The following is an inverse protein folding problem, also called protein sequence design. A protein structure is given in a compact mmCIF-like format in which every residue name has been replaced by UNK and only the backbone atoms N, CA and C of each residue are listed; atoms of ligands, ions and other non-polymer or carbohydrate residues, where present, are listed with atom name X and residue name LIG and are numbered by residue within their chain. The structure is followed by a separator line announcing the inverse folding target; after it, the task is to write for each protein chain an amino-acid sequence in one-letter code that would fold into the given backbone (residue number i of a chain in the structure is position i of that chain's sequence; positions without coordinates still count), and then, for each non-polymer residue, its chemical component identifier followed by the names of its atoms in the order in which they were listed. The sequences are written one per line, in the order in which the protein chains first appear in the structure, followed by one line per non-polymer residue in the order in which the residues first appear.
data_IF_913458357826
#
_entry.id   IF_913458357826
#
_cell.length_a   1.000
_cell.length_b   1.000
_cell.length_c   1.000
_cell.angle_alpha   90.00
_cell.angle_beta   90.00
_cell.angle_gamma   90.00
#
_symmetry.space_group_name_H-M   'P 1'
#
loop_
_entity.id
_entity.type
_entity.pdbx_description
1 polymer ?
#
# COMPACT_ATOMS: atom_id res chain seq x y z
N UNK A 1 69.98 -21.34 17.97
CA UNK A 1 69.03 -21.11 17.08
C UNK A 1 67.63 -21.16 17.40
N UNK A 2 66.88 -20.31 17.74
CA UNK A 2 65.79 -19.87 17.75
C UNK A 2 64.79 -20.37 17.21
N UNK A 3 63.74 -21.26 17.79
CA UNK A 3 62.46 -21.41 16.87
C UNK A 3 61.47 -20.45 16.80
N UNK A 4 61.13 -19.69 15.72
CA UNK A 4 60.67 -18.64 15.37
C UNK A 4 58.74 -19.03 15.84
N UNK A 5 58.33 -18.61 17.40
CA UNK A 5 57.53 -18.77 17.34
C UNK A 5 56.39 -17.95 16.35
N UNK A 6 55.90 -18.31 15.29
CA UNK A 6 54.66 -17.43 14.84
C UNK A 6 53.63 -17.39 15.66
N UNK A 7 53.40 -15.78 15.43
CA UNK A 7 52.59 -14.92 15.73
C UNK A 7 51.33 -15.46 15.83
N UNK A 8 50.43 -15.40 17.08
CA UNK A 8 48.85 -16.04 17.48
C UNK A 8 47.77 -15.23 16.57
N UNK A 9 48.26 -14.45 15.87
CA UNK A 9 47.34 -13.44 15.43
C UNK A 9 46.76 -13.73 13.69
N UNK A 10 47.38 -14.24 13.03
CA UNK A 10 46.73 -14.70 11.68
C UNK A 10 45.91 -15.87 11.36
N UNK A 11 44.93 -16.48 12.38
CA UNK A 11 44.03 -17.11 12.71
C UNK A 11 42.73 -16.78 12.25
N UNK A 12 42.45 -15.68 11.81
CA UNK A 12 41.28 -15.33 11.17
C UNK A 12 40.74 -14.88 10.00
N UNK A 13 41.45 -15.16 9.03
CA UNK A 13 40.77 -15.62 7.31
C UNK A 13 40.32 -16.83 7.09
N UNK A 14 38.84 -17.48 7.39
CA UNK A 14 38.20 -18.55 7.22
C UNK A 14 38.29 -18.24 5.71
N UNK A 15 39.30 -18.51 5.03
CA UNK A 15 38.70 -18.47 3.46
C UNK A 15 38.04 -20.01 3.58
N UNK A 16 36.83 -20.32 3.54
CA UNK A 16 35.87 -21.06 3.15
C UNK A 16 35.64 -21.55 1.75
N UNK A 17 36.49 -22.81 1.90
CA UNK A 17 36.28 -23.57 0.20
C UNK A 17 35.13 -23.14 -0.78
N UNK A 18 35.40 -22.55 -2.00
CA UNK A 18 34.37 -22.74 -2.69
C UNK A 18 33.67 -23.70 -2.89
N UNK A 19 33.56 -24.74 -2.66
CA UNK A 19 32.76 -25.94 -2.47
C UNK A 19 31.50 -25.65 -1.56
N UNK A 20 32.21 -24.85 -0.37
CA UNK A 20 30.67 -24.83 0.79
C UNK A 20 29.94 -23.34 0.38
N UNK A 21 30.24 -23.08 -0.43
CA UNK A 21 29.26 -21.57 -0.65
C UNK A 21 28.01 -22.07 -1.05
N UNK A 22 27.05 -21.97 -0.47
CA UNK A 22 25.75 -21.82 -0.96
C UNK A 22 25.17 -21.26 -2.28
N UNK A 23 24.96 -21.80 -3.41
CA UNK A 23 24.45 -20.68 -4.46
C UNK A 23 23.62 -19.54 -4.26
N UNK A 24 23.27 -18.78 -4.84
CA UNK A 24 22.57 -17.68 -5.08
C UNK A 24 20.98 -17.74 -5.17
N UNK A 25 20.13 -17.45 -4.43
CA UNK A 25 18.84 -17.29 -5.04
C UNK A 25 18.55 -17.26 -6.59
N UNK A 26 17.67 -17.84 -7.20
CA UNK A 26 16.96 -16.67 -8.46
C UNK A 26 15.97 -15.79 -8.71
N UNK A 27 15.57 -15.44 -9.22
CA UNK A 27 14.23 -14.40 -9.33
C UNK A 27 12.92 -15.20 -8.71
N UNK A 28 13.02 -15.94 -9.45
CA UNK A 28 11.70 -17.06 -9.16
C UNK A 28 11.55 -17.40 -7.81
N UNK A 29 12.54 -18.40 -7.15
CA UNK A 29 12.51 -18.41 -5.65
C UNK A 29 12.39 -17.42 -4.96
N UNK A 30 12.66 -15.84 -5.25
CA UNK A 30 12.79 -15.18 -3.86
C UNK A 30 10.93 -14.41 -4.38
N UNK A 31 10.46 -14.73 -5.54
CA UNK A 31 9.21 -14.08 -6.27
C UNK A 31 8.13 -15.15 -5.53
N UNK A 32 8.61 -16.35 -5.48
CA UNK A 32 7.74 -17.23 -4.74
C UNK A 32 7.68 -17.19 -3.08
N UNK A 33 8.64 -17.23 -2.50
CA UNK A 33 8.96 -16.50 -0.98
C UNK A 33 7.99 -15.57 -0.45
N UNK A 34 8.11 -14.48 -1.51
CA UNK A 34 7.21 -13.16 -1.11
C UNK A 34 6.04 -13.48 -1.25
N UNK A 35 5.22 -13.82 -2.33
CA UNK A 35 3.94 -14.22 -2.81
C UNK A 35 3.33 -15.39 -1.34
N UNK A 36 4.19 -16.62 -0.78
CA UNK A 36 3.71 -16.85 0.41
C UNK A 36 3.87 -15.98 1.31
N UNK A 37 4.80 -15.46 1.69
CA UNK A 37 4.75 -14.62 2.64
C UNK A 37 3.48 -13.68 2.98
N UNK A 38 3.08 -13.18 1.60
CA UNK A 38 1.78 -12.00 1.55
C UNK A 38 0.61 -12.90 1.49
N UNK A 39 0.21 -13.99 1.28
CA UNK A 39 -0.59 -15.35 1.65
C UNK A 39 -0.89 -15.04 2.91
N UNK A 40 0.23 -15.81 3.69
CA UNK A 40 -0.23 -15.98 4.98
C UNK A 40 -0.20 -14.51 5.90
N UNK A 41 0.65 -13.31 5.68
CA UNK A 41 0.11 -11.99 6.04
C UNK A 41 -0.88 -11.47 5.72
N UNK A 42 -1.95 -11.79 4.59
CA UNK A 42 -3.09 -11.51 4.42
C UNK A 42 -3.70 -12.20 5.40
N UNK A 43 -3.88 -14.01 5.80
CA UNK A 43 -4.46 -14.54 6.64
C UNK A 43 -4.60 -14.12 8.08
N UNK A 44 -3.25 -13.80 8.50
CA UNK A 44 -3.00 -13.53 9.85
C UNK A 44 -4.01 -11.89 10.07
N UNK A 45 -3.82 -10.99 9.17
CA UNK A 45 -4.23 -9.86 9.13
C UNK A 45 -5.65 -10.03 9.52
N UNK A 46 -6.39 -10.93 8.53
CA UNK A 46 -7.86 -10.84 8.90
C UNK A 46 -8.06 -11.43 10.25
N UNK A 47 -7.44 -12.52 10.69
CA UNK A 47 -7.69 -13.10 12.18
C UNK A 47 -7.31 -12.06 12.65
N UNK A 48 -6.37 -11.42 12.65
CA UNK A 48 -6.02 -9.98 13.69
C UNK A 48 -7.42 -9.02 13.96
N UNK A 49 -7.80 -8.64 12.94
CA UNK A 49 -8.97 -7.58 12.39
C UNK A 49 -9.78 -8.28 13.28
N UNK A 50 -10.21 -9.04 13.02
CA UNK A 50 -11.24 -10.08 13.93
C UNK A 50 -11.40 -10.15 15.48
N UNK A 51 -10.02 -10.55 16.14
CA UNK A 51 -9.81 -9.98 17.19
C UNK A 51 -9.90 -8.91 17.76
N UNK A 52 -9.38 -8.08 17.42
CA UNK A 52 -9.42 -6.34 17.27
C UNK A 52 -10.40 -5.86 17.38
N UNK A 53 -11.68 -6.42 16.59
CA UNK A 53 -13.24 -6.27 16.45
C UNK A 53 -14.15 -6.65 17.44
N UNK A 54 -13.51 -7.88 17.97
CA UNK A 54 -14.59 -8.09 19.04
C UNK A 54 -14.33 -7.59 20.45
N UNK A 55 -12.91 -7.12 20.41
CA UNK A 55 -12.34 -6.53 21.89
C UNK A 55 -12.67 -4.73 21.63
N UNK A 56 -12.35 -4.53 20.70
CA UNK A 56 -12.63 -2.91 20.61
C UNK A 56 -13.75 -2.29 19.92
N UNK A 57 -14.47 -3.27 18.89
CA UNK A 57 -15.39 -2.57 18.39
C UNK A 57 -15.04 -2.43 16.37
N UNK A 58 -16.19 -2.60 15.53
CA UNK A 58 -15.47 -2.17 14.05
C UNK A 58 -15.42 -0.96 13.92
N UNK A 59 -15.51 0.05 14.56
CA UNK A 59 -15.15 1.45 14.58
C UNK A 59 -13.78 1.54 14.41
N UNK A 60 -13.32 1.03 15.48
CA UNK A 60 -11.67 1.02 15.81
C UNK A 60 -10.97 0.28 14.67
N UNK A 61 -11.12 -0.78 13.95
CA UNK A 61 -10.24 -1.52 12.70
C UNK A 61 -10.51 -0.19 11.91
N UNK A 62 -12.09 0.21 11.36
CA UNK A 62 -12.13 1.14 10.30
C UNK A 62 -11.27 2.51 10.14
N UNK A 63 -11.20 2.81 11.60
CA UNK A 63 -10.15 4.49 12.06
C UNK A 63 -8.58 3.89 11.76
N UNK A 64 -8.40 2.42 12.41
CA UNK A 64 -6.65 2.49 12.12
C UNK A 64 -6.30 0.94 11.42
N UNK A 65 -6.75 1.26 9.96
CA UNK A 65 -6.07 0.39 9.38
C UNK A 65 -4.72 -0.09 8.83
N UNK A 66 -4.82 0.59 8.57
CA UNK A 66 -3.05 0.81 8.46
C UNK A 66 -2.08 0.52 9.68
N UNK A 67 -2.26 0.95 10.85
CA UNK A 67 -1.60 0.67 11.90
C UNK A 67 -1.85 -0.57 12.27
N UNK A 68 -3.14 -1.48 12.19
CA UNK A 68 -3.13 -2.75 12.14
C UNK A 68 -2.75 -3.80 11.77
N UNK A 69 -2.81 -3.39 9.74
CA UNK A 69 -1.87 -3.92 8.63
C UNK A 69 -0.46 -3.75 9.29
N UNK A 70 0.54 -2.81 10.22
CA UNK A 70 1.65 -2.50 10.45
C UNK A 70 1.89 -3.50 11.36
N UNK A 71 1.08 -3.27 12.17
CA UNK A 71 1.45 -4.59 14.03
C UNK A 71 1.48 -5.66 13.41
N UNK A 72 0.54 -6.56 12.48
CA UNK A 72 0.56 -7.78 12.02
C UNK A 72 1.74 -8.28 11.40
N UNK A 73 2.45 -7.29 10.67
CA UNK A 73 3.32 -7.44 9.83
C UNK A 73 4.73 -7.35 10.58
N UNK A 74 5.02 -6.74 11.45
CA UNK A 74 5.79 -6.69 12.90
C UNK A 74 5.61 -7.88 13.36
N UNK A 75 4.20 -8.41 14.01
CA UNK A 75 4.41 -9.66 14.66
C UNK A 75 4.90 -10.58 13.70
N UNK A 76 4.51 -11.02 12.80
CA UNK A 76 5.44 -11.66 11.39
C UNK A 76 6.56 -11.70 11.46
N UNK A 77 7.46 -10.91 10.98
CA UNK A 77 8.36 -10.71 10.74
C UNK A 77 9.32 -10.66 11.93
N UNK A 78 8.94 -10.32 13.40
CA UNK A 78 9.51 -10.74 14.41
C UNK A 78 9.55 -12.34 15.31
N UNK A 79 8.32 -12.72 14.88
CA UNK A 79 8.40 -14.27 15.14
C UNK A 79 9.02 -15.20 13.84
N UNK A 80 8.87 -14.86 12.86
CA UNK A 80 9.74 -15.64 12.43
C UNK A 80 11.22 -15.22 10.97
N UNK A 81 10.97 -13.70 11.51
CA UNK A 81 12.63 -13.49 10.73
C UNK A 81 13.54 -13.28 12.23
N UNK A 82 12.88 -12.87 12.73
CA UNK A 82 14.46 -12.19 13.89
C UNK A 82 14.20 -13.23 15.17
N UNK A 83 13.27 -14.04 15.38
CA UNK A 83 13.60 -15.66 16.09
C UNK A 83 13.86 -16.62 15.79
N UNK A 84 12.48 -17.05 14.72
CA UNK A 84 12.70 -18.21 13.62
C UNK A 84 13.72 -18.14 12.29
N UNK A 85 14.36 -17.57 12.94
CA UNK A 85 15.27 -17.13 11.47
C UNK A 85 14.92 -16.63 10.26
N UNK A 86 13.88 -17.49 9.50
CA UNK A 86 13.42 -17.72 8.58
C UNK A 86 11.59 -17.37 8.19
N UNK A 87 11.29 -16.93 7.46
CA UNK A 87 9.64 -16.68 7.02
C UNK A 87 9.22 -17.99 6.85
N UNK A 88 7.74 -18.08 6.61
CA UNK A 88 7.36 -19.33 6.41
C UNK A 88 7.57 -19.44 4.37
N UNK A 89 7.43 -18.09 3.81
CA UNK A 89 7.82 -18.59 2.24
C UNK A 89 8.92 -18.55 2.14
N UNK A 90 10.33 -18.24 3.24
CA UNK A 90 11.40 -18.80 2.97
C UNK A 90 11.47 -20.16 3.60
N UNK A 91 11.20 -20.24 3.79
CA UNK A 91 11.31 -22.45 4.43
C UNK A 91 10.04 -22.70 3.24
N UNK A 92 9.41 -22.61 2.82
CA UNK A 92 8.53 -23.19 1.53
C UNK A 92 9.81 -23.15 0.25
N UNK A 93 10.23 -22.20 -0.06
CA UNK A 93 11.48 -22.10 -1.19
C UNK A 93 13.15 -22.85 -0.68
N UNK A 94 12.82 -22.92 0.83
CA UNK A 94 14.27 -23.29 1.25
C UNK A 94 15.33 -22.10 1.06
N UNK A 95 15.22 -20.66 1.48
CA UNK A 95 15.82 -19.74 1.65
C UNK A 95 16.68 -19.25 2.32
N UNK A 96 17.55 -18.72 2.68
CA UNK A 96 18.77 -18.49 3.69
C UNK A 96 19.40 -16.97 3.51
N UNK A 97 19.31 -16.62 4.74
CA UNK A 97 19.60 -14.78 4.62
C UNK A 97 21.01 -14.91 4.40
N UNK A 98 22.20 -14.34 3.41
CA UNK A 98 23.34 -14.18 3.08
C UNK A 98 23.96 -12.88 3.38
N UNK A 99 24.78 -12.36 3.95
CA UNK A 99 25.47 -10.90 3.54
C UNK A 99 25.91 -10.74 1.53
N UNK A 100 26.08 -9.62 1.32
CA UNK A 100 26.15 -9.69 -0.32
C UNK A 100 26.94 -10.05 -0.63
N UNK A 101 28.06 -10.83 0.00
CA UNK A 101 29.46 -11.47 -0.40
C UNK A 101 29.15 -13.34 -0.46
N UNK A 102 28.23 -13.77 -0.15
CA UNK A 102 27.02 -15.35 0.58
C UNK A 102 28.20 -15.60 1.38
N UNK A 103 29.36 -15.54 2.13
CA UNK A 103 30.35 -16.07 2.96
C UNK A 103 29.83 -16.16 3.92
N UNK A 104 28.65 -15.53 4.52
CA UNK A 104 28.32 -15.10 6.16
C UNK A 104 26.98 -15.10 6.46
N UNK A 105 26.36 -15.79 7.20
CA UNK A 105 24.77 -14.99 7.69
C UNK A 105 24.81 -14.00 8.37
N UNK A 106 23.29 -13.21 7.74
CA UNK A 106 23.07 -12.52 8.34
C UNK A 106 22.98 -12.23 9.50
N UNK A 107 23.35 -10.50 10.22
CA UNK A 107 23.55 -10.21 11.78
C UNK A 107 22.12 -10.18 12.25
N UNK A 108 22.09 -10.37 13.76
CA UNK A 108 20.23 -9.95 14.36
C UNK A 108 20.55 -8.61 13.95
N UNK A 109 21.02 -7.82 14.27
CA UNK A 109 20.77 -6.53 14.16
C UNK A 109 20.23 -6.21 12.83
N UNK A 110 20.76 -6.28 11.38
CA UNK A 110 20.82 -6.14 10.38
C UNK A 110 18.97 -6.52 9.71
N UNK A 111 19.18 -7.98 10.00
CA UNK A 111 17.27 -8.44 10.57
C UNK A 111 16.49 -7.51 10.74
N UNK A 112 16.40 -7.18 11.99
CA UNK A 112 15.90 -6.04 13.16
C UNK A 112 15.70 -4.64 12.32
N UNK A 113 16.77 -4.02 11.71
CA UNK A 113 16.77 -2.70 10.90
C UNK A 113 15.91 -3.03 9.32
N UNK A 114 15.78 -4.35 8.92
CA UNK A 114 15.38 -4.55 7.93
C UNK A 114 13.64 -4.39 7.89
N UNK A 115 13.23 -5.48 9.38
CA UNK A 115 11.68 -5.48 9.88
C UNK A 115 11.47 -4.01 10.30
N UNK A 116 12.26 -3.34 10.45
CA UNK A 116 11.86 -1.60 11.19
C UNK A 116 11.74 -0.85 9.50
N UNK A 117 12.35 -0.57 8.81
CA UNK A 117 12.33 -0.09 7.25
C UNK A 117 11.22 -0.84 6.58
N UNK A 118 11.22 -1.94 6.52
CA UNK A 118 10.41 -2.84 5.99
C UNK A 118 9.35 -2.27 5.89
N UNK A 119 8.53 -2.32 7.29
CA UNK A 119 7.10 -2.26 8.12
C UNK A 119 6.71 -0.62 8.14
N UNK A 120 7.58 -0.11 9.12
CA UNK A 120 7.20 1.35 9.49
C UNK A 120 8.27 2.68 8.07
N UNK A 121 9.14 2.29 7.27
CA UNK A 121 9.53 3.15 6.43
C UNK A 121 8.47 3.47 5.27
N UNK A 122 7.76 2.97 4.81
CA UNK A 122 6.83 3.50 3.95
C UNK A 122 5.69 4.59 5.01
N UNK A 123 5.54 4.05 6.49
CA UNK A 123 4.41 4.86 6.98
C UNK A 123 5.59 6.05 7.49
N UNK A 124 6.76 6.47 7.69
CA UNK A 124 7.46 7.43 8.08
C UNK A 124 7.55 7.81 6.66
N UNK A 125 8.24 7.63 5.94
CA UNK A 125 8.36 8.15 4.88
C UNK A 125 7.06 9.39 3.98
N UNK A 126 6.25 8.44 4.05
CA UNK A 126 4.63 9.22 3.96
C UNK A 126 4.15 10.26 4.80
N UNK A 127 4.15 10.34 6.24
CA UNK A 127 4.10 11.43 6.99
C UNK A 127 5.27 12.84 7.31
N UNK A 128 6.45 12.16 6.54
CA UNK A 128 7.66 13.18 5.99
C UNK A 128 6.97 13.94 4.86
N UNK A 129 6.87 13.42 3.97
CA UNK A 129 6.37 14.25 2.41
C UNK A 129 5.71 14.99 2.58
N UNK A 130 4.34 14.41 3.78
CA UNK A 130 3.38 15.43 3.80
C UNK A 130 3.82 16.95 4.47
N UNK A 131 4.74 16.52 5.65
CA UNK A 131 5.34 18.00 6.01
C UNK A 131 6.86 18.56 5.10
N UNK A 132 6.85 18.04 4.36
CA UNK A 132 7.77 18.96 3.30
C UNK A 132 6.98 19.33 2.60
N UNK A 133 5.91 19.10 1.79
CA UNK A 133 5.05 19.57 0.68
C UNK A 133 4.24 20.78 1.27
N UNK A 134 3.72 20.07 2.57
CA UNK A 134 2.86 21.77 3.24
C UNK A 134 3.76 22.87 3.11
N UNK A 135 5.62 22.65 3.49
CA UNK A 135 6.06 24.02 3.66
C UNK A 135 6.64 24.55 2.32
N UNK A 136 6.63 23.19 0.74
CA UNK A 136 6.70 23.50 -0.36
C UNK A 136 5.73 24.26 -1.21
N UNK A 137 3.94 24.32 -0.52
CA UNK A 137 3.21 24.43 -0.99
C UNK A 137 2.88 26.50 -0.64
N UNK A 138 3.48 26.88 0.36
CA UNK A 138 3.48 28.27 0.40
C UNK A 138 4.75 28.98 -0.13
N UNK A 139 5.52 28.03 -1.15
CA UNK A 139 6.58 28.87 -1.87
C UNK A 139 6.25 28.72 -3.37
N UNK A 140 5.45 27.75 -3.71
CA UNK A 140 5.50 27.78 -5.19
C UNK A 140 4.04 27.90 -5.86
N UNK A 141 3.70 29.86 -5.86
CA UNK A 141 3.06 30.15 -6.83
C UNK A 141 3.26 30.39 -8.43
N UNK A 142 4.37 30.35 -8.86
CA UNK A 142 5.02 30.55 -10.28
C UNK A 142 5.99 30.11 -11.20
N UNK A 143 6.01 28.69 -10.92
CA UNK A 143 6.31 27.77 -11.78
C UNK A 143 5.95 26.11 -12.38
N UNK A 144 5.80 26.53 -13.57
CA UNK A 144 5.23 25.50 -14.35
C UNK A 144 6.57 24.41 -14.62
N UNK A 145 6.38 23.18 -13.36
CA UNK A 145 6.92 21.48 -13.46
C UNK A 145 6.56 21.30 -12.30
N UNK A 146 5.26 20.72 -12.16
CA UNK A 146 5.14 19.94 -11.07
C UNK A 146 5.64 18.44 -10.62
N UNK A 147 6.57 18.00 -10.80
CA UNK A 147 7.52 16.82 -10.56
C UNK A 147 7.28 15.75 -9.01
N UNK A 148 6.32 15.65 -8.93
CA UNK A 148 5.47 14.91 -7.80
C UNK A 148 6.52 13.94 -7.26
N UNK A 149 6.90 14.05 -5.74
CA UNK A 149 7.76 13.03 -5.21
C UNK A 149 7.23 11.96 -5.18
N UNK A 150 6.08 12.04 -5.35
CA UNK A 150 5.63 10.27 -5.58
C UNK A 150 5.83 9.95 -7.06
N UNK A 151 5.90 10.64 -7.65
CA UNK A 151 6.57 10.23 -9.42
C UNK A 151 7.97 9.60 -9.07
N UNK A 152 8.74 10.33 -8.62
CA UNK A 152 10.16 10.43 -8.52
C UNK A 152 10.14 9.05 -7.75
N UNK A 153 9.62 8.49 -6.63
CA UNK A 153 9.21 7.39 -5.76
C UNK A 153 9.07 6.14 -6.46
N UNK A 154 8.13 5.97 -7.13
CA UNK A 154 7.04 4.80 -7.65
C UNK A 154 8.44 5.13 -8.85
N UNK A 155 8.95 5.70 -9.71
CA UNK A 155 10.24 5.41 -11.33
C UNK A 155 11.10 4.72 -10.18
N UNK A 156 11.99 5.07 -9.14
CA UNK A 156 12.83 4.49 -8.30
C UNK A 156 12.48 3.39 -8.24
N UNK A 157 11.30 2.97 -7.25
CA UNK A 157 10.98 1.42 -7.28
C UNK A 157 10.47 0.44 -8.80
N UNK A 158 10.42 1.27 -9.37
CA UNK A 158 10.37 0.61 -10.76
C UNK A 158 11.43 0.23 -11.18
N UNK A 159 12.57 1.44 -11.48
CA UNK A 159 13.78 0.88 -11.80
C UNK A 159 14.53 -0.19 -11.08
N UNK A 160 14.05 0.09 -9.51
CA UNK A 160 14.62 -1.37 -8.63
C UNK A 160 14.37 -2.52 -9.20
N UNK A 161 12.61 -2.84 -9.34
CA UNK A 161 12.29 -3.64 -9.71
C UNK A 161 12.71 -4.53 -11.15
N UNK A 162 12.98 -3.30 -11.87
CA UNK A 162 13.84 -4.02 -13.31
C UNK A 162 14.90 -4.60 -12.77
N UNK A 163 15.91 -3.58 -12.55
CA UNK A 163 17.45 -4.23 -11.97
C UNK A 163 17.20 -6.03 -11.52
N UNK A 164 15.97 -5.86 -10.64
CA UNK A 164 15.57 -6.86 -9.74
C UNK A 164 15.51 -8.56 -10.75
N UNK A 165 14.35 -8.13 -11.71
CA UNK A 165 14.44 -9.14 -12.78
C UNK A 165 15.30 -10.04 -13.52
N UNK A 166 16.30 -8.47 -14.17
CA UNK A 166 17.61 -8.90 -14.69
C UNK A 166 18.42 -9.61 -13.79
N UNK A 167 18.93 -8.84 -12.92
CA UNK A 167 19.89 -9.61 -11.76
C UNK A 167 19.78 -10.59 -10.55
N UNK A 168 18.41 -11.12 -10.48
CA UNK A 168 17.70 -11.94 -9.23
C UNK A 168 18.42 -11.43 -7.74
N UNK A 169 18.99 -10.36 -7.71
CA UNK A 169 19.25 -10.38 -6.48
C UNK A 169 18.50 -9.74 -4.99
N UNK A 170 17.83 -8.61 -5.29
CA UNK A 170 17.32 -7.99 -4.14
C UNK A 170 15.75 -7.51 -5.07
N UNK A 171 14.63 -8.32 -4.18
CA UNK A 171 13.26 -8.16 -4.72
C UNK A 171 12.96 -6.87 -3.62
N UNK A 172 13.17 -6.41 -2.50
CA UNK A 172 12.75 -5.54 -1.44
C UNK A 172 14.22 -4.60 -1.83
N UNK A 173 13.56 -2.91 -1.37
CA UNK A 173 14.38 -2.23 -1.47
C UNK A 173 15.28 -2.22 -0.26
N UNK A 174 14.36 -2.90 1.19
CA UNK A 174 15.23 -2.49 2.31
C UNK A 174 16.12 -3.84 2.46
N UNK A 175 15.79 -4.78 1.76
CA UNK A 175 16.87 -6.15 1.84
C UNK A 175 17.97 -5.55 0.87
N UNK A 176 17.67 -4.82 -0.10
CA UNK A 176 19.15 -3.91 -0.97
C UNK A 176 20.19 -2.87 -0.03
N UNK A 177 19.29 -2.23 0.23
CA UNK A 177 20.38 -1.26 1.84
C UNK A 177 21.10 -2.22 2.84
N UNK A 178 20.46 -2.69 3.39
CA UNK A 178 20.69 -3.78 4.42
C UNK A 178 21.81 -4.76 3.60
N UNK A 179 22.03 -4.90 2.53
CA UNK A 179 23.02 -6.36 2.08
C UNK A 179 22.49 -7.59 2.27
N UNK A 180 21.20 -7.64 2.39
CA UNK A 180 20.81 -9.37 3.04
C UNK A 180 19.92 -10.07 1.42
N UNK A 181 21.10 -10.82 1.13
CA UNK A 181 20.78 -11.78 -0.36
C UNK A 181 19.93 -13.30 0.41
N UNK A 182 19.52 -13.39 -0.71
CA UNK A 182 18.91 -15.08 -0.34
C UNK A 182 20.10 -15.71 -1.12
N UNK A 183 20.42 -16.82 -0.64
CA UNK A 183 21.36 -17.94 -0.82
C UNK A 183 20.12 -19.45 -0.37
N UNK A 184 20.53 -20.27 -1.62
CA UNK A 184 19.63 -21.80 -1.48
C UNK A 184 20.04 -22.38 -0.56
N UNK A 185 19.05 -22.93 0.53
CA UNK A 185 19.63 -23.66 1.84
C UNK A 185 20.04 -25.19 1.67
N UNK A 186 19.81 -25.83 0.32
CA UNK A 186 20.55 -26.98 0.22
C UNK A 186 21.26 -27.24 -1.19
N UNK A 187 21.83 -27.87 -1.39
CA UNK A 187 23.02 -28.35 -2.42
C UNK A 187 21.72 -28.29 -3.75
N UNK A 188 21.89 -27.43 -4.56
CA UNK A 188 21.42 -27.42 -6.11
C UNK A 188 22.76 -28.64 -6.62
N UNK A 189 21.61 -29.50 -7.49
CA UNK A 189 21.84 -30.89 -8.37
C UNK A 189 22.28 -29.90 -9.75
N UNK A 190 22.83 -30.83 -10.76
CA UNK A 190 23.34 -30.21 -11.59
C UNK A 190 21.72 -29.76 -12.51
N UNK A 191 20.76 -30.75 -12.89
CA UNK A 191 19.92 -30.83 -13.58
C UNK A 191 18.96 -29.53 -12.78
N UNK A 192 18.55 -29.78 -11.07
CA UNK A 192 17.62 -28.36 -11.29
C UNK A 192 18.85 -26.83 -11.34
N UNK A 193 19.81 -27.01 -11.17
CA UNK A 193 20.70 -25.69 -11.83
C UNK A 193 20.39 -25.19 -13.28
N UNK A 194 20.41 -26.13 -13.67
CA UNK A 194 19.60 -26.39 -15.16
C UNK A 194 18.66 -25.57 -15.41
N UNK A 195 17.55 -26.17 -14.42
CA UNK A 195 16.08 -25.92 -14.59
C UNK A 195 15.54 -24.01 -13.77
N UNK A 196 16.66 -23.69 -12.63
CA UNK A 196 16.52 -22.41 -12.55
C UNK A 196 17.25 -21.16 -13.31
N UNK A 197 18.20 -21.93 -14.17
CA UNK A 197 18.68 -20.92 -14.88
C UNK A 197 17.52 -20.66 -16.24
N UNK A 198 17.10 -21.35 -17.00
CA UNK A 198 15.87 -21.58 -17.79
C UNK A 198 15.27 -20.51 -17.17
N UNK A 199 14.57 -21.18 -16.04
CA UNK A 199 13.54 -20.09 -15.06
C UNK A 199 13.84 -18.62 -14.55
N UNK A 200 15.15 -18.71 -14.26
CA UNK A 200 15.33 -17.46 -14.16
C UNK A 200 15.09 -16.09 -15.52
N UNK A 201 16.01 -16.76 -16.78
CA UNK A 201 15.48 -16.12 -18.13
C UNK A 201 14.23 -15.75 -18.41
N UNK A 202 13.08 -17.20 -18.34
CA UNK A 202 11.73 -16.30 -18.63
C UNK A 202 11.52 -14.75 -17.99
N UNK A 203 11.85 -14.93 -16.47
CA UNK A 203 11.64 -13.71 -15.45
C UNK A 203 12.04 -12.54 -15.97
N UNK A 204 13.30 -12.69 -17.08
CA UNK A 204 13.98 -11.36 -17.84
C UNK A 204 12.76 -11.07 -18.56
N UNK A 205 11.89 -11.38 -18.86
CA UNK A 205 11.14 -10.93 -20.20
C UNK A 205 9.82 -10.35 -19.04
N UNK A 206 9.48 -10.34 -17.90
CA UNK A 206 8.76 -9.71 -17.02
C UNK A 206 9.78 -8.20 -16.85
N UNK A 207 11.13 -8.01 -16.68
CA UNK A 207 12.14 -7.14 -16.61
C UNK A 207 12.21 -6.31 -17.75
N UNK A 208 11.98 -6.91 -18.76
CA UNK A 208 11.99 -5.96 -20.12
C UNK A 208 10.50 -5.50 -20.64
N UNK A 209 8.92 -6.31 -19.97
CA UNK A 209 7.85 -5.53 -20.05
C UNK A 209 8.00 -4.77 -19.39
N UNK A 210 8.56 -4.67 -18.05
CA UNK A 210 8.68 -3.03 -17.07
C UNK A 210 9.39 -2.24 -17.60
N UNK A 211 10.20 -2.20 -18.43
CA UNK A 211 11.41 -1.40 -19.44
C UNK A 211 10.24 -0.96 -19.96
N UNK A 212 9.40 -1.54 -21.10
CA UNK A 212 8.87 -0.82 -21.83
C UNK A 212 7.95 -0.01 -21.51
N UNK A 213 7.04 -0.43 -20.12
CA UNK A 213 6.20 0.08 -19.65
C UNK A 213 6.82 1.74 -19.22
N UNK A 214 8.08 1.62 -18.86
CA UNK A 214 8.39 2.91 -18.29
C UNK A 214 8.55 3.75 -19.20
N UNK A 215 9.69 3.11 -20.37
CA UNK A 215 9.55 3.69 -21.94
C UNK A 215 8.51 4.75 -22.50
N UNK A 216 7.37 3.82 -22.01
CA UNK A 216 5.89 4.34 -22.40
C UNK A 216 5.25 4.92 -21.85
N UNK A 217 5.20 5.41 -20.52
CA UNK A 217 4.86 6.23 -19.71
C UNK A 217 5.90 7.81 -19.42
N UNK A 218 6.91 7.18 -19.73
CA UNK A 218 8.20 8.33 -20.10
C UNK A 218 8.07 9.15 -21.39
N UNK A 219 7.70 8.47 -22.42
CA UNK A 219 7.20 8.83 -23.90
C UNK A 219 6.49 9.80 -23.92
N UNK A 220 5.41 10.11 -23.28
CA UNK A 220 4.31 11.64 -23.23
C UNK A 220 5.15 12.56 -22.47
N UNK A 221 5.67 12.83 -21.14
CA UNK A 221 6.35 13.20 -20.68
C UNK A 221 7.55 13.64 -21.43
N UNK A 222 8.35 13.27 -22.19
CA UNK A 222 9.70 13.57 -23.38
C UNK A 222 9.12 13.97 -24.13
N UNK A 223 7.67 13.66 -24.73
CA UNK A 223 6.91 14.28 -26.16
C UNK A 223 6.74 15.70 -25.73
N UNK A 224 6.17 16.37 -24.39
CA UNK A 224 5.61 17.06 -23.96
C UNK A 224 6.63 17.97 -23.81
N UNK A 225 7.72 17.82 -23.26
CA UNK A 225 8.91 18.90 -23.63
C UNK A 225 9.31 19.09 -24.48
N UNK A 226 9.29 18.11 -25.11
CA UNK A 226 9.99 18.26 -26.40
C UNK A 226 8.78 19.19 -27.77
N UNK A 227 7.64 18.87 -27.40
CA UNK A 227 6.10 19.92 -28.28
C UNK A 227 6.24 21.09 -27.72
N UNK A 228 7.16 21.39 -26.53
CA UNK A 228 7.12 22.71 -25.52
C UNK A 228 8.29 23.86 -26.43
N UNK A 229 9.18 22.56 -26.33
CA UNK A 229 10.62 23.27 -27.15
C UNK A 229 10.58 23.32 -28.44
N UNK A 230 9.41 22.64 -29.00
CA UNK A 230 9.42 23.10 -30.85
C UNK A 230 7.52 23.81 -30.82
N UNK A 231 7.01 24.56 -29.88
CA UNK A 231 5.95 25.82 -29.92
C UNK A 231 4.85 25.44 -30.76
N UNK A 232 4.16 24.35 -30.17
CA UNK A 232 3.03 24.11 -31.34
C UNK A 232 1.74 24.25 -29.92
N UNK A 233 0.97 24.88 -29.30
CA UNK A 233 0.17 25.28 -28.75
C UNK A 233 -1.39 25.00 -29.60
N UNK A 234 -1.87 24.05 -29.21
CA UNK A 234 -3.06 23.83 -29.73
C UNK A 234 -4.54 23.93 -28.76
N UNK A 235 -5.41 24.94 -28.65
CA UNK A 235 -6.51 25.62 -27.92
C UNK A 235 -7.22 24.32 -27.71
N UNK A 236 -7.95 24.10 -26.67
CA UNK A 236 -9.10 23.79 -26.18
C UNK A 236 -10.51 24.69 -26.12
N UNK A 237 -11.13 23.87 -26.72
CA UNK A 237 -12.86 24.75 -26.88
C UNK A 237 -13.40 23.50 -25.57
N UNK A 238 -14.25 24.14 -25.03
CA UNK A 238 -14.76 23.66 -23.60
C UNK A 238 -16.78 24.42 -24.29
N UNK A 239 -17.28 23.38 -24.52
CA UNK A 239 -18.64 24.13 -24.82
C UNK A 239 -19.69 23.08 -23.52
N UNK A 240 -20.30 23.94 -22.77
CA UNK A 240 -21.64 23.53 -22.00
C UNK A 240 -22.13 24.09 -22.16
N UNK A 241 -23.83 23.51 -22.76
CA UNK A 241 -25.21 24.73 -22.63
C UNK A 241 -25.58 24.42 -21.37
N UNK A 242 -26.20 25.59 -20.50
CA UNK A 242 -27.05 25.44 -19.59
C UNK A 242 -28.42 24.91 -19.80
N UNK A 243 -29.63 24.32 -18.93
CA UNK A 243 -30.67 23.73 -19.14
C UNK A 243 -31.27 23.72 -17.69
N UNK A 244 -32.37 24.46 -16.86
CA UNK A 244 -33.29 24.85 -16.18
C UNK A 244 -34.54 23.74 -16.23
N UNK A 245 -35.32 23.88 -15.62
CA UNK A 245 -36.65 23.61 -14.94
C UNK A 245 -37.17 21.48 -15.15
N UNK A 246 -37.18 20.76 -14.17
CA UNK A 246 -38.95 20.90 -13.57
C UNK A 246 -38.95 19.65 -12.19
N UNK A 247 -39.73 20.20 -11.57
CA UNK A 247 -40.07 19.43 -10.61
C UNK A 247 -41.76 18.77 -10.57
N UNK A 248 -41.68 17.72 -10.22
CA UNK A 248 -42.74 16.96 -9.19
C UNK A 248 -42.37 15.24 -9.27
N UNK A 249 -42.77 14.58 -8.04
CA UNK A 249 -43.63 14.87 -6.87
C UNK A 249 -43.61 13.72 -6.10
N UNK A 250 -43.91 13.59 -5.15
CA UNK A 250 -44.81 12.74 -4.26
C UNK A 250 -44.81 13.11 -2.64
N UNK A 251 -46.43 13.21 -2.85
CA UNK A 251 -47.06 13.20 -1.54
C UNK A 251 -47.48 11.74 -0.92
N UNK A 252 -47.21 11.97 0.21
CA UNK A 252 -48.56 10.79 0.76
C UNK A 252 -48.10 10.79 3.04
N UNK A 253 -48.98 12.20 3.43
CA UNK A 253 -48.77 12.23 4.63
C UNK A 253 -48.95 10.97 5.72
N UNK A 254 -48.67 11.20 7.03
CA UNK A 254 -49.56 10.88 8.28
C UNK A 254 -49.63 12.42 9.05
N UNK A 255 -50.84 12.25 9.88
CA UNK A 255 -50.89 12.87 10.45
C UNK A 255 -50.47 12.53 12.07
N UNK A 256 -50.03 13.69 12.67
CA UNK A 256 -49.24 13.83 14.14
C UNK A 256 -48.51 14.41 14.16
N UNK A 257 -49.62 15.72 14.98
CA UNK A 257 -48.98 16.72 15.00
C UNK A 257 -47.73 17.29 16.11
N UNK A 258 -46.40 16.92 16.08
CA UNK A 258 -45.56 17.80 16.39
C UNK A 258 -45.49 19.50 16.21
N UNK A 259 -45.92 20.10 16.83
CA UNK A 259 -45.64 21.42 16.31
C UNK A 259 -44.13 22.38 16.68
N UNK A 260 -43.67 22.78 15.78
CA UNK A 260 -42.27 23.53 15.84
C UNK A 260 -41.08 23.21 15.37
N UNK A 261 -41.60 22.07 14.67
CA UNK A 261 -40.18 21.32 13.35
C UNK A 261 -40.57 22.82 12.34
N UNK A 262 -39.20 22.87 11.98
CA UNK A 262 -39.23 23.81 10.89
C UNK A 262 -39.66 23.22 9.19
N UNK A 263 -40.27 23.91 8.23
CA UNK A 263 -40.47 23.02 7.32
C UNK A 263 -39.03 22.62 6.88
N UNK A 264 -39.15 21.73 5.74
CA UNK A 264 -37.82 20.90 4.87
C UNK A 264 -37.27 21.94 4.17
N UNK A 265 -37.93 23.33 3.67
CA UNK A 265 -37.64 24.48 3.25
C UNK A 265 -36.39 25.74 3.68
N UNK A 266 -36.84 25.23 5.29
CA UNK A 266 -36.31 25.71 6.32
C UNK A 266 -34.84 25.29 6.84
N UNK A 267 -34.20 24.12 6.79
CA UNK A 267 -33.39 23.46 7.11
C UNK A 267 -32.36 23.72 5.92
N UNK A 268 -31.09 24.14 6.33
CA UNK A 268 -29.87 24.14 5.30
C UNK A 268 -29.51 22.77 5.35
N UNK A 269 -29.67 22.67 3.81
CA UNK A 269 -29.37 20.69 3.58
C UNK A 269 -27.95 21.19 2.76
N UNK A 270 -26.77 19.74 2.94
CA UNK A 270 -25.85 19.16 3.12
C UNK A 270 -25.22 18.28 1.35
N UNK A 271 -25.46 19.13 0.09
CA UNK A 271 -25.63 18.40 -0.85
C UNK A 271 -24.20 17.97 -1.35
N UNK A 272 -22.88 17.12 -0.98
CA UNK A 272 -21.88 16.56 -1.24
C UNK A 272 -21.49 16.72 -3.29
N UNK A 273 -22.70 16.55 -3.99
CA UNK A 273 -22.22 17.20 -5.12
C UNK A 273 -21.79 18.60 -5.63
N UNK A 274 -21.83 19.31 -4.21
CA UNK A 274 -21.20 20.59 -4.35
C UNK A 274 -19.53 20.32 -3.58
N UNK A 275 -18.43 19.98 -4.45
CA UNK A 275 -16.88 20.16 -3.69
C UNK A 275 -16.34 21.09 -2.62
N UNK A 276 -16.91 22.08 -2.66
CA UNK A 276 -16.93 22.78 -1.37
C UNK A 276 -17.85 22.36 0.01
N UNK A 277 -18.64 21.77 -0.03
CA UNK A 277 -19.47 21.40 0.96
C UNK A 277 -18.88 20.18 1.62
N UNK A 278 -18.12 19.99 2.57
CA UNK A 278 -17.69 19.21 3.39
C UNK A 278 -16.18 18.29 2.91
N UNK A 279 -15.45 19.08 2.55
CA UNK A 279 -14.06 19.09 1.53
C UNK A 279 -12.80 18.34 2.42
N UNK A 280 -13.19 17.67 3.36
CA UNK A 280 -12.66 16.52 4.04
C UNK A 280 -12.92 14.87 3.33
N UNK A 281 -14.20 15.12 2.98
CA UNK A 281 -14.67 13.55 2.19
C UNK A 281 -13.93 13.73 0.84
N UNK A 282 -12.97 12.58 0.86
CA UNK A 282 -12.55 12.55 -0.64
C UNK A 282 -13.54 12.20 -1.41
N UNK A 283 -13.66 12.71 -2.90
CA UNK A 283 -14.55 12.49 -4.02
C UNK A 283 -14.74 11.27 -4.17
N UNK A 284 -14.01 10.05 -3.83
CA UNK A 284 -14.33 8.92 -4.28
C UNK A 284 -15.33 8.15 -2.99
N UNK A 285 -15.40 9.15 -1.94
CA UNK A 285 -16.03 8.52 -0.90
C UNK A 285 -17.59 9.71 -0.48
N UNK A 286 -17.75 10.19 -1.83
CA UNK A 286 -19.31 10.85 -1.34
C UNK A 286 -20.41 10.44 -2.12
N UNK A 287 -19.95 9.48 -2.71
CA UNK A 287 -21.42 8.37 -3.22
C UNK A 287 -22.17 7.86 -2.04
N UNK A 288 -23.53 7.78 -2.02
CA UNK A 288 -24.17 6.83 -1.25
C UNK A 288 -24.16 5.56 -2.47
N UNK A 289 -23.83 4.24 -1.13
CA UNK A 289 -24.34 3.03 -1.82
C UNK A 289 -25.80 2.56 -1.91
N UNK A 290 -26.58 3.09 -0.93
CA UNK A 290 -27.75 2.79 -1.40
C UNK A 290 -28.79 3.45 -2.33
N UNK A 291 -28.32 5.42 -2.44
CA UNK A 291 -29.04 5.55 -3.50
C UNK A 291 -28.16 5.56 -5.18
N UNK A 292 -27.10 5.31 -4.87
CA UNK A 292 -25.81 5.31 -6.05
C UNK A 292 -25.76 6.89 -6.53
N UNK A 293 -26.23 7.75 -5.96
CA UNK A 293 -25.77 9.16 -5.84
C UNK A 293 -24.98 10.03 -5.01
N UNK A 294 -24.40 11.17 -5.28
CA UNK A 294 -23.72 11.79 -4.16
C UNK A 294 -24.96 12.47 -2.99
N UNK A 295 -24.20 12.10 -1.83
CA UNK A 295 -24.82 12.05 -0.83
C UNK A 295 -25.48 13.51 -0.74
N UNK A 296 -26.82 13.25 0.11
CA UNK A 296 -27.87 14.50 0.88
C UNK A 296 -28.02 14.56 1.73
N UNK A 297 -27.42 15.65 2.76
CA UNK A 297 -27.41 15.20 4.19
C UNK A 297 -26.74 14.29 4.93
N UNK A 298 -25.75 14.29 4.73
CA UNK A 298 -24.69 12.89 4.72
C UNK A 298 -24.37 12.58 6.14
N UNK A 299 -24.90 11.30 6.61
CA UNK A 299 -24.97 11.05 7.91
C UNK A 299 -23.57 9.57 8.14
N UNK A 300 -23.65 9.32 9.47
CA UNK A 300 -22.58 8.43 9.90
C UNK A 300 -23.42 7.21 10.91
N UNK A 301 -22.79 5.91 10.51
CA UNK A 301 -23.25 5.05 11.24
C UNK A 301 -22.70 4.71 12.42
N UNK A 302 -22.91 3.95 13.30
CA UNK A 302 -21.84 3.70 14.39
C UNK A 302 -20.62 3.40 13.99
N UNK A 303 -20.66 2.27 13.24
CA UNK A 303 -19.39 1.51 12.13
C UNK A 303 -18.55 2.56 11.41
N UNK A 304 -18.63 3.33 11.42
CA UNK A 304 -17.93 4.69 10.85
C UNK A 304 -18.46 4.93 8.97
N UNK A 305 -19.21 3.90 8.62
CA UNK A 305 -19.39 4.27 7.10
C UNK A 305 -20.76 5.13 7.04
N UNK A 306 -20.88 5.93 5.50
CA UNK A 306 -21.44 6.86 5.23
C UNK A 306 -22.83 7.05 4.41
N UNK A 307 -23.75 7.13 4.53
CA UNK A 307 -24.90 6.95 3.63
C UNK A 307 -25.83 8.64 3.71
N UNK A 308 -26.88 8.84 2.81
CA UNK A 308 -27.52 9.81 3.16
C UNK A 308 -28.48 9.42 4.19
N UNK A 309 -28.79 10.67 5.13
CA UNK A 309 -29.54 10.70 5.84
C UNK A 309 -30.89 9.80 5.65
N UNK A 310 -31.70 9.92 4.55
CA UNK A 310 -32.81 9.61 4.15
C UNK A 310 -32.77 7.95 4.06
N UNK A 311 -32.02 7.90 3.31
CA UNK A 311 -31.54 5.99 3.08
C UNK A 311 -31.05 5.31 4.29
N UNK A 312 -30.61 6.11 5.13
CA UNK A 312 -29.77 4.88 6.37
C UNK A 312 -31.08 4.56 6.98
N UNK A 313 -31.59 6.07 7.48
CA UNK A 313 -32.91 5.63 8.37
C UNK A 313 -34.33 5.05 7.66
N UNK A 314 -34.32 4.95 6.44
CA UNK A 314 -34.91 4.38 5.93
C UNK A 314 -34.77 3.00 6.19
N UNK A 315 -33.37 2.45 5.17
CA UNK A 315 -32.84 0.77 6.08
C UNK A 315 -32.77 0.28 7.47
N UNK A 316 -32.67 1.39 8.03
CA UNK A 316 -32.42 1.00 9.62
C UNK A 316 -34.25 0.70 10.51
N UNK A 317 -35.30 1.23 9.71
CA UNK A 317 -36.53 1.00 9.41
C UNK A 317 -36.85 -0.94 9.68
N UNK A 318 -36.50 -1.21 8.66
CA UNK A 318 -36.75 -2.57 8.16
C UNK A 318 -35.27 -3.72 8.85
N UNK A 319 -34.54 -3.46 9.25
CA UNK A 319 -33.16 -4.10 9.30
C UNK A 319 -32.00 -2.93 10.55
N UNK A 320 -32.44 -3.62 11.91
CA UNK A 320 -30.94 -2.53 12.61
C UNK A 320 -29.63 -3.04 12.37
N UNK A 321 -28.95 -3.30 11.01
CA UNK A 321 -27.82 -3.54 10.86
C UNK A 321 -27.38 -2.38 9.39
N UNK A 322 -25.67 -2.51 10.12
CA UNK A 322 -25.36 -1.49 8.35
C UNK A 322 -25.31 -2.03 7.49
N UNK A 323 -25.98 -1.74 6.27
CA UNK A 323 -25.97 -2.09 4.90
C UNK A 323 -24.59 -2.76 4.18
N UNK A 324 -23.11 -2.59 5.10
CA UNK A 324 -22.08 -2.62 4.53
C UNK A 324 -21.15 -3.94 5.34
N UNK A 325 -21.43 -3.47 6.45
CA UNK A 325 -21.03 -4.40 7.17
C UNK A 325 -21.34 -5.34 8.32
N UNK A 326 -22.64 -5.04 8.29
CA UNK A 326 -23.56 -5.51 9.19
C UNK A 326 -23.47 -5.62 10.51
N UNK A 327 -23.05 -4.44 11.09
CA UNK A 327 -22.82 -4.21 12.60
C UNK A 327 -23.91 -3.86 12.88
N UNK A 328 -24.33 -4.41 14.36
CA UNK A 328 -26.23 -3.50 14.46
C UNK A 328 -26.01 -1.73 14.52
N UNK A 329 -26.73 -1.39 13.87
CA UNK A 329 -27.34 0.03 13.93
C UNK A 329 -28.22 0.66 14.17
N UNK A 330 -28.42 0.63 15.14
CA UNK A 330 -29.69 1.89 15.79
C UNK A 330 -29.85 3.07 15.44
N UNK A 331 -31.25 3.42 14.93
CA UNK A 331 -31.57 4.83 14.56
C UNK A 331 -31.19 6.04 15.71
N UNK A 332 -30.97 5.91 16.74
CA UNK A 332 -31.00 6.74 17.35
C UNK A 332 -29.07 6.96 17.38
N UNK A 333 -28.69 6.09 17.05
CA UNK A 333 -27.13 6.22 16.87
C UNK A 333 -26.45 6.40 15.53
N UNK A 334 -27.22 7.01 14.53
CA UNK A 334 -26.62 7.63 13.48
C UNK A 334 -26.51 8.75 13.52
N UNK A 335 -25.42 9.54 13.16
CA UNK A 335 -24.87 10.86 13.57
C UNK A 335 -24.90 11.61 11.73
N UNK A 336 -25.91 12.59 11.73
CA UNK A 336 -25.76 13.77 11.09
C UNK A 336 -24.30 14.13 10.91
N UNK A 337 -24.05 14.39 9.49
CA UNK A 337 -22.80 15.16 9.21
C UNK A 337 -23.02 16.52 8.69
N UNK A 338 -22.59 17.73 9.52
CA UNK A 338 -22.62 19.11 9.18
C UNK A 338 -21.40 19.52 8.64
#
# INVERSE_FOLDING_TARGET
MEKNVGNPEDVRKSTVEPSLLLPFADAPSIVQAHQKDLQIESILSGKIEEVVKNLKGQLYVNERPREISIAVKLLYLSLTTLIGNKTLGEEYVDLIYVNKKGNRLVQRYKKLLFILSYTLGPYLASRLLKRWNKEATNIEEDTNKHFSWKDISNTLLNIHLIMFYFKGAYYDVSKRVFGMRYAIGHKVEDEEGKFRKSSSDRYKILGYFLLAQGVFKGFPLALQQFKHLLGVTSNSLTGKPSGEDEKAAHELGVNGEIKGIPSEFQVDHVDLADPSQLPFIPPSSRKCILCLSEMMDPSCAPCGHLFCWSCIMNWCKEREECPLCRQRCLRQQILPLR
#
